data_IF_270981347327
#
_entry.id   IF_270981347327
#
_cell.length_a   1.000
_cell.length_b   1.000
_cell.length_c   1.000
_cell.angle_alpha   90.00
_cell.angle_beta   90.00
_cell.angle_gamma   90.00
#
_symmetry.space_group_name_H-M   'P 1'
#
loop_
_entity.id
_entity.type
_entity.pdbx_description
1 polymer ?
#
# COMPACT_ATOMS: atom_id res chain seq x y z
N UNK A 1 5.32 74.40 38.75
CA UNK A 1 4.18 75.17 37.13
C UNK A 1 3.65 73.80 36.31
N UNK A 2 2.72 73.37 36.36
CA UNK A 2 1.92 72.45 35.15
C UNK A 2 2.64 71.89 34.36
N UNK A 3 2.42 71.02 34.03
CA UNK A 3 1.80 70.05 32.74
C UNK A 3 1.68 68.32 32.96
N UNK A 4 -0.04 68.44 32.97
CA UNK A 4 -0.43 66.89 32.77
C UNK A 4 0.07 66.55 31.61
N UNK A 5 0.28 64.62 31.32
CA UNK A 5 -0.39 64.06 30.22
C UNK A 5 -0.37 62.48 30.22
N UNK A 6 -1.40 62.67 29.14
CA UNK A 6 -2.67 61.41 29.63
C UNK A 6 -2.16 60.13 29.07
N UNK A 7 -2.08 58.74 29.76
CA UNK A 7 -2.87 57.60 29.16
C UNK A 7 -2.40 56.82 27.81
N UNK A 8 -1.96 55.30 27.52
CA UNK A 8 -2.78 54.61 27.53
C UNK A 8 -2.04 53.71 26.87
N UNK A 9 -1.86 52.35 27.16
CA UNK A 9 -1.39 51.16 26.28
C UNK A 9 -0.17 50.68 26.53
N UNK A 10 -0.03 49.35 27.21
CA UNK A 10 0.78 48.54 26.55
C UNK A 10 -0.13 47.39 26.97
N UNK A 11 0.66 46.09 26.49
CA UNK A 11 -0.53 45.20 26.00
C UNK A 11 0.21 44.09 26.98
N UNK A 12 -0.70 43.19 28.02
CA UNK A 12 -0.39 42.14 28.43
C UNK A 12 0.05 41.15 27.13
N UNK A 13 1.82 40.74 27.48
CA UNK A 13 2.17 39.78 26.95
C UNK A 13 1.63 38.34 28.32
N UNK A 14 1.01 37.28 27.58
CA UNK A 14 0.65 36.19 28.35
C UNK A 14 1.76 34.94 27.40
N UNK A 15 2.93 34.25 27.80
CA UNK A 15 3.06 33.62 26.65
C UNK A 15 2.72 32.05 27.34
N UNK A 16 2.13 31.44 26.36
CA UNK A 16 1.50 30.28 26.66
C UNK A 16 2.94 28.94 26.01
N UNK A 17 3.27 28.32 26.90
CA UNK A 17 4.61 27.09 26.66
C UNK A 17 3.47 25.81 26.64
N UNK A 18 2.93 25.54 24.80
CA UNK A 18 2.53 24.82 24.84
C UNK A 18 3.20 23.36 24.90
N UNK A 19 3.55 22.28 25.34
CA UNK A 19 4.16 21.28 25.83
C UNK A 19 4.38 20.18 24.12
N UNK A 20 5.51 20.46 23.86
CA UNK A 20 5.81 19.00 22.90
C UNK A 20 5.20 17.98 23.13
N UNK A 21 4.08 17.35 22.82
CA UNK A 21 3.73 15.88 22.67
C UNK A 21 3.76 15.60 21.60
N UNK A 22 5.12 14.70 21.46
CA UNK A 22 5.35 13.95 19.98
C UNK A 22 4.09 12.99 19.64
N UNK A 23 3.81 13.25 18.35
CA UNK A 23 2.80 12.17 17.55
C UNK A 23 3.83 11.34 17.49
N UNK A 24 4.06 10.24 17.98
CA UNK A 24 4.02 8.80 17.96
C UNK A 24 2.74 8.19 17.32
N UNK A 25 2.84 8.62 15.97
CA UNK A 25 1.98 8.08 15.09
C UNK A 25 2.46 7.58 14.45
N UNK A 26 3.23 5.94 14.58
CA UNK A 26 3.47 5.31 13.75
C UNK A 26 2.59 4.90 12.08
N UNK A 27 3.45 5.43 11.34
CA UNK A 27 3.49 5.46 9.67
C UNK A 27 1.80 5.08 9.21
N UNK A 28 1.21 6.03 9.10
CA UNK A 28 0.16 5.64 8.36
C UNK A 28 1.02 6.05 6.99
N UNK A 29 1.54 5.16 6.06
CA UNK A 29 2.15 4.77 4.70
C UNK A 29 0.99 5.24 4.06
N UNK A 30 0.46 6.67 3.85
CA UNK A 30 -0.44 6.88 2.72
C UNK A 30 0.24 6.01 1.13
N UNK A 31 -0.88 5.16 0.77
CA UNK A 31 -0.32 4.40 -0.37
C UNK A 31 -1.43 5.12 -1.13
N UNK A 32 -0.91 6.19 -2.25
CA UNK A 32 -1.82 7.50 -2.71
C UNK A 32 -2.50 6.63 -4.19
N UNK A 33 -3.70 6.42 -3.86
CA UNK A 33 -4.67 6.66 -5.41
C UNK A 33 -3.74 6.32 -6.94
N UNK A 34 -3.68 5.16 -7.21
CA UNK A 34 -3.62 4.51 -8.43
C UNK A 34 -4.50 3.39 -9.20
N UNK A 35 -5.11 4.10 -9.81
CA UNK A 35 -6.29 3.49 -10.49
C UNK A 35 -5.72 1.60 -10.84
N UNK A 36 -6.40 1.08 -10.41
CA UNK A 36 -6.69 -0.32 -9.58
C UNK A 36 -5.88 -1.48 -10.65
N UNK A 37 -4.16 -1.36 -10.66
CA UNK A 37 -3.60 -2.04 -10.83
C UNK A 37 -3.83 -3.40 -10.15
N UNK A 38 -4.13 -4.93 -10.58
CA UNK A 38 -3.73 -6.08 -9.37
C UNK A 38 -3.15 -6.21 -8.42
N UNK A 39 -2.78 -5.55 -7.37
CA UNK A 39 -2.26 -5.40 -6.27
C UNK A 39 -2.45 -6.36 -4.58
N UNK A 40 -1.12 -7.39 -4.36
CA UNK A 40 -1.83 -7.55 -2.97
C UNK A 40 -0.76 -7.63 -1.74
N UNK A 41 -0.93 -7.64 -1.02
CA UNK A 41 0.01 -7.94 0.20
C UNK A 41 0.24 -9.41 0.69
N UNK A 42 1.29 -9.98 1.11
CA UNK A 42 0.94 -10.96 1.54
C UNK A 42 2.64 -11.37 2.22
N UNK A 43 2.57 -11.22 3.42
CA UNK A 43 4.13 -11.28 4.34
C UNK A 43 4.55 -9.99 4.81
N UNK A 44 3.48 -9.05 4.63
CA UNK A 44 4.03 -7.39 4.71
C UNK A 44 4.81 -7.36 3.05
N UNK A 45 4.88 -7.96 1.89
CA UNK A 45 5.16 -7.52 0.85
C UNK A 45 4.17 -7.13 0.02
N UNK A 46 4.60 -6.47 -0.82
CA UNK A 46 3.26 -6.12 -2.05
C UNK A 46 3.79 -6.45 -3.10
N UNK A 47 2.79 -7.42 -3.73
CA UNK A 47 2.71 -8.11 -5.37
C UNK A 47 1.88 -7.84 -6.21
N UNK A 48 2.36 -7.29 -7.56
CA UNK A 48 2.10 -6.94 -8.67
C UNK A 48 1.66 -8.17 -9.98
N UNK A 49 0.71 -7.95 -10.29
CA UNK A 49 0.39 -8.18 -11.71
C UNK A 49 1.31 -7.95 -12.54
N UNK A 50 1.73 -8.28 -13.76
CA UNK A 50 3.09 -7.74 -14.58
C UNK A 50 2.84 -9.05 -15.74
N UNK A 51 2.05 -9.61 -16.47
CA UNK A 51 2.05 -10.26 -17.24
C UNK A 51 1.37 -11.58 -17.57
N UNK A 52 0.41 -11.87 -18.38
CA UNK A 52 -0.21 -13.46 -18.26
C UNK A 52 0.67 -14.45 -18.66
N UNK A 53 1.67 -15.01 -17.60
CA UNK A 53 2.57 -15.79 -18.32
C UNK A 53 1.69 -17.43 -17.95
N UNK A 54 2.78 -18.57 -18.70
CA UNK A 54 2.34 -20.01 -17.72
C UNK A 54 2.96 -19.99 -16.88
N UNK A 55 2.87 -20.58 -16.15
CA UNK A 55 3.11 -21.02 -14.69
C UNK A 55 2.24 -22.48 -13.68
N UNK A 56 3.19 -22.64 -12.80
CA UNK A 56 2.31 -24.14 -12.40
C UNK A 56 2.58 -23.34 -10.90
N UNK A 57 1.25 -23.80 -10.45
CA UNK A 57 0.91 -23.63 -8.96
C UNK A 57 1.57 -24.56 -7.88
N UNK A 58 1.62 -24.46 -6.72
CA UNK A 58 2.45 -25.60 -6.21
C UNK A 58 1.81 -25.56 -4.51
N UNK A 59 2.52 -25.82 -3.37
CA UNK A 59 1.57 -25.70 -1.91
C UNK A 59 0.81 -24.21 -2.18
N UNK A 60 -0.24 -24.19 -0.89
CA UNK A 60 -0.99 -23.54 -0.38
C UNK A 60 0.01 -22.79 0.84
N UNK A 61 0.73 -21.41 0.64
CA UNK A 61 1.26 -20.73 1.32
C UNK A 61 0.42 -19.64 2.20
N UNK A 62 -0.50 -19.17 2.02
CA UNK A 62 -1.48 -18.80 3.11
C UNK A 62 -2.54 -17.95 2.70
N UNK A 63 -2.80 -16.62 2.95
CA UNK A 63 -4.14 -15.59 2.57
C UNK A 63 -3.28 -14.57 1.81
N UNK A 64 -3.31 -14.12 0.96
CA UNK A 64 -2.88 -12.52 0.63
C UNK A 64 -3.94 -11.15 0.66
N UNK A 65 -3.93 -10.47 1.08
CA UNK A 65 -4.50 -9.07 1.19
C UNK A 65 -4.65 -8.15 -0.39
N UNK A 66 -5.58 -8.75 -0.92
CA UNK A 66 -6.04 -7.37 -2.00
C UNK A 66 -6.61 -5.89 -1.39
N UNK A 67 -6.24 -5.01 -1.39
CA UNK A 67 -6.37 -3.50 -1.27
C UNK A 67 -7.97 -3.17 -1.58
N UNK A 68 -8.91 -2.39 -0.88
CA UNK A 68 -10.25 -1.93 -1.55
C UNK A 68 -9.67 -1.03 -3.01
N UNK A 69 -10.34 -1.04 -4.01
CA UNK A 69 -10.00 -0.69 -5.12
C UNK A 69 -10.48 0.03 -5.68
N UNK A 70 -10.39 1.66 -5.46
CA UNK A 70 -11.69 2.68 -5.61
C UNK A 70 -11.94 3.12 -6.85
N UNK A 71 -12.33 2.04 -8.00
CA UNK A 71 -12.76 2.57 -9.03
C UNK A 71 -13.79 2.61 -9.64
N UNK A 72 -15.23 3.22 -8.82
CA UNK A 72 -16.39 3.31 -9.00
C UNK A 72 -16.51 5.21 -8.57
N UNK A 73 -16.27 6.05 -9.33
CA UNK A 73 -16.59 7.41 -9.36
C UNK A 73 -18.89 7.54 -9.03
N UNK A 74 -18.71 7.03 -7.69
CA UNK A 74 -20.46 6.76 -7.45
C UNK A 74 -20.56 6.63 -6.20
N UNK A 75 -21.16 7.41 -5.97
CA UNK A 75 -22.09 7.79 -4.07
C UNK A 75 -21.36 6.88 -2.67
N UNK A 76 -20.58 8.12 -1.91
CA UNK A 76 -20.85 8.07 -0.87
C UNK A 76 -21.39 6.84 0.00
N UNK A 77 -20.59 5.94 0.69
CA UNK A 77 -20.88 5.32 1.86
C UNK A 77 -20.82 3.76 1.54
N UNK A 78 -19.92 2.91 0.74
CA UNK A 78 -19.43 2.16 0.84
C UNK A 78 -17.76 2.00 0.85
N UNK A 79 -16.91 2.36 1.88
CA UNK A 79 -15.58 1.73 1.99
C UNK A 79 -15.50 0.53 1.22
N UNK A 80 -15.29 0.38 0.14
CA UNK A 80 -14.83 -1.12 -0.66
C UNK A 80 -14.01 -1.95 0.58
N UNK A 81 -13.98 -3.36 0.93
CA UNK A 81 -13.25 -3.66 2.17
C UNK A 81 -12.03 -4.32 0.93
N UNK A 82 -11.17 -4.56 1.87
CA UNK A 82 -9.90 -5.62 1.48
C UNK A 82 -10.34 -6.99 1.30
N UNK A 83 -10.04 -7.32 0.19
CA UNK A 83 -10.44 -8.63 -0.27
C UNK A 83 -9.41 -10.10 0.11
N UNK A 84 -9.59 -10.88 0.35
CA UNK A 84 -8.88 -12.23 0.92
C UNK A 84 -8.40 -13.49 0.18
N UNK A 85 -7.59 -13.71 -0.37
CA UNK A 85 -7.31 -14.52 -1.35
C UNK A 85 -6.52 -15.62 -1.09
N UNK A 86 -6.24 -17.11 -1.11
CA UNK A 86 -5.23 -17.80 -1.06
C UNK A 86 -3.84 -17.28 -1.92
N UNK A 87 -2.87 -17.85 -1.15
CA UNK A 87 -1.11 -17.36 -1.74
C UNK A 87 -0.79 -18.54 -1.77
N UNK A 88 -0.38 -19.01 -2.98
CA UNK A 88 0.20 -20.69 -3.39
C UNK A 88 1.71 -20.04 -4.04
N UNK A 89 2.34 -20.85 -3.78
CA UNK A 89 3.83 -21.18 -4.45
C UNK A 89 3.51 -21.31 -5.81
N UNK A 90 4.99 -20.56 -6.32
CA UNK A 90 4.74 -21.04 -8.44
C UNK A 90 6.63 -21.84 -8.05
N UNK A 91 6.14 -22.53 -8.72
CA UNK A 91 7.45 -23.92 -9.15
C UNK A 91 8.42 -23.27 -9.61
N UNK A 92 9.58 -23.35 -8.88
CA UNK A 92 11.02 -22.73 -9.41
C UNK A 92 11.12 -20.97 -9.42
N UNK A 93 10.24 -20.48 -8.47
CA UNK A 93 9.98 -19.32 -8.33
C UNK A 93 10.28 -19.03 -6.43
N UNK A 94 11.29 -18.76 -5.92
CA UNK A 94 10.77 -18.19 -4.31
C UNK A 94 9.97 -17.17 -4.09
N UNK A 95 9.05 -17.77 -2.62
CA UNK A 95 7.55 -16.49 -2.90
C UNK A 95 8.37 -15.31 -2.59
N UNK A 96 9.67 -14.80 -2.01
CA UNK A 96 9.84 -13.92 -1.73
C UNK A 96 9.83 -12.67 -3.02
N UNK A 97 10.10 -13.49 -4.23
CA UNK A 97 9.94 -12.88 -6.11
C UNK A 97 8.59 -13.54 -6.69
N UNK A 98 8.00 -14.00 -6.66
CA UNK A 98 6.67 -14.36 -7.02
C UNK A 98 5.69 -15.88 -5.97
N UNK A 99 4.43 -15.04 -6.31
CA UNK A 99 3.39 -16.21 -5.78
C UNK A 99 2.25 -15.69 -6.93
N UNK A 100 1.81 -17.10 -6.48
CA UNK A 100 0.30 -16.82 -7.21
C UNK A 100 -0.60 -16.52 -6.26
N UNK A 101 -1.91 -15.93 -6.52
CA UNK A 101 -3.47 -15.07 -5.80
C UNK A 101 -4.58 -15.51 -6.07
N UNK A 102 -5.73 -16.59 -5.40
CA UNK A 102 -6.96 -16.59 -6.29
C UNK A 102 -7.37 -17.61 -5.30
N UNK A 103 -8.40 -17.85 -5.71
CA UNK A 103 -9.34 -18.62 -4.36
C UNK A 103 -8.82 -20.21 -4.41
N UNK A 104 -8.46 -20.33 -6.01
CA UNK A 104 -8.19 -22.05 -6.07
C UNK A 104 -7.34 -21.82 -6.57
N UNK A 105 -6.51 -23.19 -6.94
CA UNK A 105 -5.26 -23.16 -7.54
C UNK A 105 -5.33 -22.89 -9.40
N UNK A 106 -6.48 -23.25 -9.72
CA UNK A 106 -6.51 -22.76 -11.28
C UNK A 106 -7.34 -21.55 -11.93
N UNK A 107 -7.72 -20.92 -10.88
CA UNK A 107 -7.89 -19.25 -11.16
C UNK A 107 -7.07 -18.55 -10.16
N UNK A 108 -5.98 -18.97 -9.87
CA UNK A 108 -4.64 -18.49 -9.04
C UNK A 108 -4.35 -17.08 -10.39
N UNK A 109 -4.03 -15.77 -9.98
CA UNK A 109 -3.12 -15.22 -10.94
C UNK A 109 -1.61 -14.88 -10.61
N UNK A 110 -0.65 -14.87 -11.40
CA UNK A 110 0.36 -14.93 -11.21
C UNK A 110 0.54 -13.42 -10.76
N UNK A 111 1.73 -12.94 -9.57
CA UNK A 111 1.80 -11.80 -9.29
C UNK A 111 3.45 -11.96 -8.57
N UNK A 112 4.04 -10.19 -8.83
CA UNK A 112 5.42 -10.52 -8.65
C UNK A 112 6.01 -9.32 -7.98
N UNK A 113 6.75 -9.60 -6.75
CA UNK A 113 6.99 -8.55 -5.63
C UNK A 113 8.46 -7.84 -6.08
N UNK A 114 8.52 -6.92 -6.99
CA UNK A 114 9.95 -5.73 -7.05
C UNK A 114 9.67 -4.47 -6.76
N UNK A 115 10.71 -3.67 -6.95
CA UNK A 115 11.03 -2.49 -6.21
C UNK A 115 11.22 -1.35 -7.76
N UNK A 116 10.88 -0.45 -7.82
CA UNK A 116 10.74 0.70 -8.77
C UNK A 116 10.03 0.01 -9.88
N UNK A 117 10.94 0.24 -11.27
CA UNK A 117 10.06 -0.31 -12.86
C UNK A 117 11.05 -1.46 -12.91
N UNK A 118 11.20 -2.16 -12.49
CA UNK A 118 12.79 -2.87 -12.78
C UNK A 118 11.86 -4.75 -12.32
N UNK A 119 11.85 -5.35 -13.36
CA UNK A 119 11.29 -6.97 -13.30
C UNK A 119 12.37 -7.46 -12.54
N UNK A 120 12.94 -8.81 -11.69
CA UNK A 120 13.94 -9.69 -11.67
C UNK A 120 13.95 -10.05 -13.07
N UNK A 121 15.74 -10.90 -12.98
CA UNK A 121 15.37 -11.31 -14.17
C UNK A 121 15.03 -12.88 -14.67
N UNK A 122 14.77 -13.15 -13.89
CA UNK A 122 13.98 -14.49 -13.67
C UNK A 122 12.48 -14.58 -14.73
N UNK A 123 11.85 -13.03 -14.04
CA UNK A 123 10.65 -12.90 -14.56
C UNK A 123 10.49 -12.19 -15.86
N UNK A 124 11.52 -11.68 -16.04
CA UNK A 124 11.54 -11.17 -17.88
C UNK A 124 11.92 -12.63 -18.79
N UNK A 125 12.81 -12.83 -18.12
CA UNK A 125 13.07 -15.02 -19.18
C UNK A 125 12.00 -15.45 -19.26
N UNK A 126 10.82 -15.82 -17.96
CA UNK A 126 9.23 -16.02 -18.63
C UNK A 126 7.96 -15.48 -19.07
N UNK A 127 8.45 -13.67 -19.24
CA UNK A 127 7.81 -12.88 -19.82
C UNK A 127 8.12 -13.00 -21.65
N UNK A 128 9.11 -13.24 -21.46
CA UNK A 128 10.12 -13.03 -23.13
C UNK A 128 9.75 -14.63 -23.55
N UNK A 129 9.87 -15.53 -23.08
CA UNK A 129 9.63 -16.90 -23.43
C UNK A 129 8.15 -17.22 -24.09
N UNK A 130 8.22 -17.60 -25.58
CA UNK A 130 6.81 -17.73 -26.03
C UNK A 130 6.64 -19.05 -26.08
#
# INVERSE_FOLDING_TARGET
>A
MSRSGRSAGALLAAVMVMTAAGCGADGDRGEGEASCAFEVTYQGRTYRDVANVEFTVTDKLGTATQPPCDDTGGDEETAERATRESAYGVKGLPPGTAIAVGSSPEDAVFVVSYSGSTLPPAIRELIDSP
#
